data_IF_629120195030
#
_entry.id   IF_629120195030
#
_cell.length_a   1.000
_cell.length_b   1.000
_cell.length_c   1.000
_cell.angle_alpha   90.00
_cell.angle_beta   90.00
_cell.angle_gamma   90.00
#
_symmetry.space_group_name_H-M   'P 1'
#
loop_
_entity.id
_entity.type
_entity.pdbx_description
1 polymer ?
#
# COMPACT_ATOMS: atom_id res chain seq x y z
N UNK A 1 4.03 2.41 3.52
CA UNK A 1 4.52 2.71 2.28
C UNK A 1 4.07 3.10 1.54
N UNK A 2 4.26 3.17 -0.29
CA UNK A 2 3.90 3.17 -1.02
C UNK A 2 3.47 2.11 -1.89
N UNK A 3 2.46 1.89 -2.62
CA UNK A 3 2.45 1.08 -3.74
C UNK A 3 3.46 0.92 -5.25
N UNK A 4 4.49 1.54 -5.03
CA UNK A 4 5.53 1.11 -6.23
C UNK A 4 5.60 0.57 -7.09
N UNK A 5 5.38 0.09 -8.60
CA UNK A 5 5.51 -0.96 -9.24
C UNK A 5 4.47 -2.13 -8.72
N UNK A 6 5.15 -3.51 -9.18
CA UNK A 6 4.89 -4.72 -9.25
C UNK A 6 5.46 -5.77 -8.01
N UNK A 7 6.78 -4.73 -7.00
CA UNK A 7 7.52 -5.36 -6.13
C UNK A 7 7.03 -5.16 -4.77
N UNK A 8 5.71 -4.17 -4.40
CA UNK A 8 5.53 -3.74 -3.27
C UNK A 8 4.74 -4.74 -2.65
N UNK A 9 4.11 -5.84 -3.27
CA UNK A 9 3.61 -6.78 -2.87
C UNK A 9 4.20 -8.09 -1.61
N UNK A 10 5.06 -8.62 -2.57
CA UNK A 10 6.60 -9.07 -1.72
C UNK A 10 7.24 -8.91 -0.80
N UNK A 11 7.37 -7.04 -1.19
CA UNK A 11 8.10 -6.51 0.21
C UNK A 11 6.96 -6.58 1.60
N UNK A 12 5.95 -6.01 1.42
CA UNK A 12 4.83 -5.90 2.26
C UNK A 12 4.17 -7.45 2.72
N UNK A 13 4.68 -8.38 2.03
CA UNK A 13 4.24 -9.96 2.62
C UNK A 13 5.51 -10.10 3.51
N UNK A 14 6.46 -9.80 2.64
CA UNK A 14 7.83 -10.12 3.69
C UNK A 14 8.03 -9.37 4.74
N UNK A 15 7.94 -8.37 4.94
CA UNK A 15 8.14 -7.60 6.39
C UNK A 15 6.55 -7.53 7.41
N UNK A 16 5.61 -8.05 6.62
CA UNK A 16 4.48 -8.89 7.26
C UNK A 16 4.41 -10.07 8.00
N UNK A 17 5.18 -10.80 7.00
CA UNK A 17 5.93 -12.14 7.90
C UNK A 17 6.90 -12.05 8.89
N UNK A 18 7.99 -10.78 8.79
CA UNK A 18 8.49 -10.95 10.44
C UNK A 18 8.08 -10.28 11.40
N UNK A 19 6.54 -10.22 11.01
CA UNK A 19 5.66 -8.73 12.40
C UNK A 19 5.93 -8.00 12.06
N UNK A 20 6.16 -6.79 11.44
CA UNK A 20 6.05 -5.82 11.18
C UNK A 20 4.67 -5.12 10.55
N UNK A 21 4.17 -4.18 11.57
CA UNK A 21 2.82 -3.57 10.66
C UNK A 21 3.32 -2.65 9.24
N UNK A 22 2.84 -3.48 8.73
CA UNK A 22 2.90 -2.76 7.23
C UNK A 22 1.45 -1.59 6.85
N UNK A 23 1.49 -1.12 6.29
CA UNK A 23 0.80 0.07 5.63
C UNK A 23 1.02 0.29 4.07
N UNK A 24 0.01 -0.38 3.22
CA UNK A 24 0.60 0.34 1.22
C UNK A 24 -0.69 1.42 1.22
N UNK A 25 0.06 2.37 0.61
CA UNK A 25 -1.00 3.59 0.35
C UNK A 25 -0.80 4.06 -1.23
N UNK A 26 -1.36 4.09 -1.91
CA UNK A 26 -1.73 4.68 -3.63
C UNK A 26 -0.64 5.71 -3.62
N UNK A 27 0.38 5.71 -4.25
CA UNK A 27 0.98 7.01 -4.54
C UNK A 27 0.56 7.83 -5.10
N UNK A 28 -0.94 7.93 -6.00
CA UNK A 28 -1.40 9.33 -6.07
C UNK A 28 -1.96 9.81 -5.09
N UNK A 29 -2.01 8.98 -3.60
CA UNK A 29 -2.54 9.66 -2.48
C UNK A 29 -1.39 10.56 -1.54
N UNK A 30 0.10 9.63 -2.12
CA UNK A 30 1.65 10.77 -1.51
C UNK A 30 1.57 12.15 -1.91
N UNK A 31 1.33 11.77 -3.45
CA UNK A 31 1.68 12.48 -4.54
C UNK A 31 0.56 14.14 -4.01
N UNK A 32 -0.89 13.39 -4.11
CA UNK A 32 -1.27 14.78 -3.73
C UNK A 32 -1.16 15.19 -2.46
N UNK A 33 -0.35 14.88 -1.52
CA UNK A 33 -0.42 15.30 -0.19
C UNK A 33 1.34 15.97 0.19
N UNK A 34 2.42 15.63 -1.03
CA UNK A 34 2.97 16.54 -1.44
C UNK A 34 2.87 17.85 -2.13
N UNK A 35 1.93 18.09 -3.16
CA UNK A 35 1.30 18.98 -3.17
C UNK A 35 1.01 20.30 -2.40
N UNK A 36 0.15 19.52 -1.40
CA UNK A 36 -0.66 20.35 -0.69
C UNK A 36 0.45 20.58 0.76
N UNK A 37 1.69 20.43 0.16
CA UNK A 37 3.23 20.73 1.28
C UNK A 37 3.92 21.89 0.42
N UNK A 38 3.85 21.93 -0.77
CA UNK A 38 4.56 22.52 -1.61
C UNK A 38 6.30 22.46 -2.22
N UNK A 39 5.70 20.75 -1.36
CA UNK A 39 7.17 19.79 -2.02
C UNK A 39 7.78 20.03 -3.10
N UNK A 40 9.04 20.55 -3.95
CA UNK A 40 9.41 20.58 -5.72
C UNK A 40 10.37 19.34 -5.03
N UNK A 41 11.40 19.08 -4.26
CA UNK A 41 12.33 18.41 -4.20
C UNK A 41 12.04 16.77 -4.62
N UNK A 42 12.42 16.60 -4.93
CA UNK A 42 12.84 14.83 -5.63
C UNK A 42 13.30 14.33 -5.37
N UNK A 43 14.38 13.79 -3.97
CA UNK A 43 14.97 12.28 -3.74
C UNK A 43 14.26 11.84 -2.78
N UNK A 44 15.21 10.76 -2.81
CA UNK A 44 14.90 9.47 -2.18
C UNK A 44 14.32 9.37 -0.77
N UNK A 45 15.77 10.30 0.24
CA UNK A 45 15.40 10.97 1.54
C UNK A 45 14.11 11.61 1.56
N UNK A 46 14.11 13.02 0.65
CA UNK A 46 12.48 14.00 1.08
C UNK A 46 11.36 13.15 0.68
N UNK A 47 11.43 11.99 -0.22
CA UNK A 47 10.22 11.09 -0.19
C UNK A 47 10.34 10.59 0.88
N UNK A 48 11.01 9.50 1.46
CA UNK A 48 10.60 8.77 2.76
C UNK A 48 10.48 9.62 4.11
N UNK A 49 10.52 10.85 4.34
CA UNK A 49 10.22 11.89 4.89
C UNK A 49 8.75 12.32 4.46
N UNK A 50 8.26 12.43 3.51
CA UNK A 50 7.23 12.72 2.81
C UNK A 50 6.12 11.58 3.48
N UNK A 51 6.53 10.04 3.15
CA UNK A 51 5.65 9.04 3.30
C UNK A 51 5.62 9.21 4.70
N UNK A 52 6.64 9.56 5.90
CA UNK A 52 6.22 9.22 7.05
C UNK A 52 5.58 10.06 7.69
N UNK A 53 5.56 11.60 6.90
CA UNK A 53 4.57 12.53 7.57
C UNK A 53 3.45 12.18 7.35
N UNK A 54 3.25 11.67 6.11
CA UNK A 54 1.81 10.99 5.11
C UNK A 54 1.36 9.78 6.52
N UNK A 55 2.13 9.11 6.87
CA UNK A 55 1.30 8.18 7.89
C UNK A 55 1.44 8.55 9.35
N UNK A 56 1.91 9.44 9.58
CA UNK A 56 1.63 10.14 11.03
C UNK A 56 -0.16 10.96 11.07
N UNK A 57 -0.11 11.40 9.89
CA UNK A 57 -0.62 12.24 9.98
C UNK A 57 -2.53 11.85 9.24
N UNK A 58 -2.19 10.40 8.36
CA UNK A 58 -3.39 9.78 7.93
C UNK A 58 -3.52 8.54 8.62
N UNK A 59 -2.92 8.01 9.10
CA UNK A 59 -2.91 7.33 10.36
C UNK A 59 -3.59 5.83 8.63
N UNK A 60 -3.04 5.66 7.93
CA UNK A 60 -3.25 4.52 7.26
C UNK A 60 -3.39 3.74 7.97
N UNK A 61 -4.74 2.62 7.93
CA UNK A 61 -5.04 1.44 7.67
C UNK A 61 -3.91 0.00 7.54
N UNK A 62 -3.84 -0.53 8.49
CA UNK A 62 -2.56 -1.67 8.32
C UNK A 62 -3.42 -2.55 7.08
N UNK A 63 -2.33 -3.05 6.39
CA UNK A 63 -2.61 -3.44 5.23
C UNK A 63 -2.44 -5.21 5.83
N UNK A 64 -3.11 -5.79 5.09
CA UNK A 64 -2.72 -7.20 5.38
C UNK A 64 -2.65 -7.92 3.98
N UNK A 65 -1.94 -9.31 3.87
CA UNK A 65 -2.31 -10.08 2.76
C UNK A 65 -3.42 -10.91 2.94
N UNK A 66 -3.80 -10.08 1.63
CA UNK A 66 -5.66 -11.13 0.93
C UNK A 66 -4.96 -12.61 0.82
N UNK A 67 -6.04 -13.31 1.62
CA UNK A 67 -6.12 -14.78 1.92
C UNK A 67 -6.43 -15.37 0.07
N UNK A 68 -5.43 -16.26 0.13
CA UNK A 68 -5.38 -16.65 -1.13
C UNK A 68 -6.95 -17.29 -1.55
N UNK A 69 -7.79 -16.85 -1.67
CA UNK A 69 -9.37 -17.11 -2.05
C UNK A 69 -8.86 -17.69 -3.64
N UNK A 70 -8.04 -18.75 -3.85
CA UNK A 70 -8.66 -18.88 -5.32
C UNK A 70 -10.37 -18.75 -5.56
N UNK A 71 -10.55 -18.59 -6.94
CA UNK A 71 -11.91 -18.02 -7.31
C UNK A 71 -12.26 -19.62 -7.45
N UNK A 72 -12.82 -20.54 -6.38
CA UNK A 72 -13.52 -21.61 -7.28
C UNK A 72 -14.82 -20.77 -7.94
N UNK A 73 -14.98 -20.49 -9.14
CA UNK A 73 -15.45 -20.54 -10.11
C UNK A 73 -17.26 -21.45 -9.58
N UNK A 74 -18.21 -20.50 -9.34
CA UNK A 74 -18.97 -21.15 -8.71
C UNK A 74 -19.78 -21.69 -9.55
N UNK A 75 -19.76 -23.31 -9.99
CA UNK A 75 -20.40 -23.93 -10.54
C UNK A 75 -21.66 -23.52 -11.00
N UNK A 76 -21.89 -23.27 -12.32
CA UNK A 76 -23.05 -23.33 -13.24
C UNK A 76 -24.87 -23.90 -12.25
N UNK A 77 -25.21 -23.13 -11.45
CA UNK A 77 -26.32 -23.30 -11.41
C UNK A 77 -27.80 -23.31 -12.75
N UNK A 78 -27.52 -23.96 -13.55
CA UNK A 78 -28.40 -24.58 -14.28
C UNK A 78 -29.32 -25.63 -13.06
N UNK A 79 -30.64 -25.30 -13.07
CA UNK A 79 -31.47 -26.60 -13.34
C UNK A 79 -31.93 -26.04 -11.65
N UNK A 80 -33.16 -25.72 -11.23
CA UNK A 80 -34.56 -26.08 -10.93
C UNK A 80 -35.51 -25.01 -11.04
#
# INVERSE_FOLDING_TARGET
MEATGIYWKSLAKYLYDYGYKVSVVNPARIKGFAISKLSRTKTDKADSVLIADFCEAMKPEAWYPQPLYIHVSRPNQLLN
#
